data_IF_610737530455
#
_entry.id   IF_610737530455
#
_cell.length_a   1.000
_cell.length_b   1.000
_cell.length_c   1.000
_cell.angle_alpha   90.00
_cell.angle_beta   90.00
_cell.angle_gamma   90.00
#
_symmetry.space_group_name_H-M   'P 1'
#
loop_
_entity.id
_entity.type
_entity.pdbx_description
1 polymer ?
#
# COMPACT_ATOMS: atom_id res chain seq x y z
N UNK A 1 5.66 30.15 2.21
CA UNK A 1 7.07 30.79 1.81
C UNK A 1 7.68 30.85 0.60
N UNK A 2 7.37 31.16 -0.29
CA UNK A 2 8.29 30.66 -1.77
C UNK A 2 9.71 31.27 -1.54
N UNK A 3 10.72 29.89 -1.92
CA UNK A 3 11.59 29.90 -1.43
C UNK A 3 12.93 30.42 -2.67
N UNK A 4 13.48 31.42 -3.12
CA UNK A 4 13.96 31.71 -4.22
C UNK A 4 14.89 30.99 -4.83
N UNK A 5 15.09 31.05 -6.11
CA UNK A 5 16.18 30.18 -7.05
C UNK A 5 17.34 29.92 -5.96
N UNK A 6 18.06 31.21 -5.88
CA UNK A 6 19.33 32.13 -5.53
C UNK A 6 19.17 31.24 -4.17
N UNK A 7 18.56 31.16 -3.39
CA UNK A 7 18.41 30.45 -1.91
C UNK A 7 18.89 28.54 -2.44
N UNK A 8 18.21 28.21 -3.32
CA UNK A 8 18.63 26.77 -3.46
C UNK A 8 19.45 26.15 -4.11
N UNK A 9 20.36 27.80 -4.89
CA UNK A 9 21.74 27.51 -5.23
C UNK A 9 22.85 27.49 -4.36
N UNK A 10 22.60 28.19 -3.18
CA UNK A 10 23.48 28.53 -2.15
C UNK A 10 23.75 27.34 -1.27
N UNK A 11 22.52 26.37 -1.11
CA UNK A 11 22.34 25.33 -0.49
C UNK A 11 22.41 24.48 -0.84
N UNK A 12 22.62 24.14 -2.45
CA UNK A 12 23.13 23.21 -3.30
C UNK A 12 24.71 23.13 -3.05
N UNK A 13 25.20 24.37 -3.36
CA UNK A 13 26.82 24.67 -3.35
C UNK A 13 27.10 24.31 -1.73
N UNK A 14 26.55 24.40 -0.53
CA UNK A 14 27.00 23.87 0.16
C UNK A 14 26.90 22.43 0.81
N UNK A 15 25.55 22.42 0.28
CA UNK A 15 25.14 21.06 0.24
C UNK A 15 26.64 20.03 0.24
N UNK A 16 26.87 20.31 -1.37
CA UNK A 16 28.44 19.68 -2.16
C UNK A 16 29.44 19.73 -1.31
N UNK A 17 29.98 21.11 -0.68
CA UNK A 17 31.11 21.46 0.53
C UNK A 17 30.85 20.41 1.25
N UNK A 18 29.89 19.57 1.38
CA UNK A 18 29.51 19.12 3.17
C UNK A 18 29.23 19.69 4.24
N UNK A 19 28.91 20.91 4.00
CA UNK A 19 28.20 21.89 5.05
C UNK A 19 27.99 21.02 5.88
N UNK A 20 27.74 21.82 7.58
CA UNK A 20 26.87 20.85 8.53
C UNK A 20 24.64 21.58 7.81
N UNK A 21 23.87 20.42 7.89
CA UNK A 21 22.48 21.06 7.37
C UNK A 21 21.86 21.79 8.36
N UNK A 22 22.58 21.66 9.45
CA UNK A 22 21.84 22.46 10.73
C UNK A 22 22.34 24.15 10.36
N UNK A 23 23.39 24.00 10.07
CA UNK A 23 23.86 25.33 9.42
C UNK A 23 23.87 26.29 8.54
N UNK A 24 23.56 25.85 7.88
CA UNK A 24 22.69 26.27 5.78
C UNK A 24 21.60 26.50 6.55
N UNK A 25 20.63 25.44 7.28
CA UNK A 25 19.30 25.67 7.44
C UNK A 25 19.69 27.38 8.47
N UNK A 26 20.53 27.48 9.55
CA UNK A 26 20.25 28.65 10.08
C UNK A 26 20.57 29.86 9.33
N UNK A 27 21.83 29.76 8.31
CA UNK A 27 22.04 30.54 7.47
C UNK A 27 21.28 31.09 6.65
N UNK A 28 20.92 30.47 5.94
CA UNK A 28 19.85 30.49 4.64
C UNK A 28 18.15 30.67 5.40
N UNK A 29 18.18 31.05 6.68
CA UNK A 29 16.65 31.09 7.11
C UNK A 29 15.67 30.03 6.98
N UNK A 30 16.14 28.76 6.52
CA UNK A 30 14.93 28.06 5.80
C UNK A 30 15.20 26.58 7.11
N UNK A 31 14.09 25.71 7.04
CA UNK A 31 13.93 24.84 8.08
C UNK A 31 15.18 23.35 7.72
N UNK A 32 15.62 23.14 8.87
CA UNK A 32 16.74 21.94 8.84
C UNK A 32 15.98 20.56 8.07
N UNK A 33 14.89 20.21 8.12
CA UNK A 33 13.97 19.34 7.33
C UNK A 33 14.29 19.82 6.02
N UNK A 34 13.79 20.88 5.08
CA UNK A 34 14.17 21.01 4.15
C UNK A 34 15.30 21.06 3.55
N UNK A 35 16.25 21.42 4.27
CA UNK A 35 17.82 21.22 3.83
C UNK A 35 18.29 20.31 3.30
N UNK A 36 17.99 18.92 4.85
CA UNK A 36 17.95 17.17 4.83
C UNK A 36 17.21 16.84 3.28
N UNK A 37 16.16 17.42 3.14
CA UNK A 37 15.19 16.84 1.98
C UNK A 37 15.96 16.89 0.73
N UNK A 38 16.56 18.27 0.43
CA UNK A 38 17.71 18.87 -0.54
C UNK A 38 18.81 17.99 -0.46
N UNK A 39 19.54 17.23 0.58
CA UNK A 39 20.52 16.48 0.43
C UNK A 39 20.27 14.86 -0.30
N UNK A 40 18.91 14.80 -0.36
CA UNK A 40 18.92 13.21 -1.04
C UNK A 40 18.90 13.59 -2.23
N UNK A 41 18.68 15.04 -3.25
CA UNK A 41 18.62 15.02 -4.08
C UNK A 41 20.29 15.06 -4.84
N UNK A 42 21.16 15.86 -4.21
CA UNK A 42 22.01 16.23 -4.40
C UNK A 42 23.65 15.28 -3.70
N UNK A 43 23.25 14.50 -3.48
CA UNK A 43 23.54 12.65 -3.29
C UNK A 43 23.05 11.84 -4.07
N UNK A 44 22.22 12.33 -5.27
CA UNK A 44 21.78 11.42 -6.59
C UNK A 44 22.31 12.27 -8.25
N UNK A 45 22.63 13.83 -7.54
CA UNK A 45 23.24 14.49 -9.10
C UNK A 45 21.91 14.83 -9.33
N UNK A 46 21.18 14.83 -8.79
CA UNK A 46 19.68 15.89 -9.40
C UNK A 46 19.56 17.19 -9.34
N UNK A 47 19.70 18.24 -9.91
CA UNK A 47 19.80 19.61 -10.06
C UNK A 47 18.01 20.23 -10.51
N UNK A 48 17.52 19.81 -10.87
CA UNK A 48 16.30 20.39 -11.71
C UNK A 48 15.35 20.60 -10.29
N UNK A 49 15.65 20.59 -9.08
CA UNK A 49 14.71 21.25 -7.96
C UNK A 49 15.29 22.53 -7.90
N UNK A 50 16.39 22.52 -8.34
CA UNK A 50 16.54 24.33 -8.01
C UNK A 50 15.81 24.88 -8.88
N UNK A 51 15.78 25.03 -10.16
CA UNK A 51 15.02 25.60 -11.14
C UNK A 51 13.61 25.60 -11.48
N UNK A 52 13.31 24.32 -11.17
CA UNK A 52 11.55 24.18 -11.11
C UNK A 52 11.23 23.84 -9.72
N UNK A 53 9.75 24.48 -9.83
CA UNK A 53 9.00 24.17 -8.88
C UNK A 53 8.57 23.21 -8.40
N UNK A 54 8.58 22.11 -9.36
CA UNK A 54 7.73 20.68 -9.65
C UNK A 54 8.70 19.69 -9.77
N UNK A 55 9.55 19.75 -8.61
CA UNK A 55 10.10 17.95 -7.90
C UNK A 55 8.99 17.25 -7.53
N UNK A 56 8.18 18.47 -6.81
CA UNK A 56 6.65 17.33 -6.58
C UNK A 56 5.76 16.50 -7.78
N UNK A 57 6.16 16.56 -9.20
CA UNK A 57 5.67 16.52 -10.43
C UNK A 57 6.32 15.34 -10.88
N UNK A 58 6.97 14.32 -10.17
CA UNK A 58 7.46 12.90 -10.85
C UNK A 58 7.07 12.38 -10.71
N UNK A 59 5.32 12.70 -10.86
CA UNK A 59 4.51 11.28 -11.09
C UNK A 59 4.90 10.14 -10.82
N UNK A 60 5.74 10.21 -12.62
CA UNK A 60 6.46 8.64 -13.04
C UNK A 60 7.47 8.17 -12.38
N UNK A 61 8.36 8.50 -11.90
CA UNK A 61 9.46 8.04 -10.79
C UNK A 61 8.84 7.52 -9.34
N UNK A 62 7.91 8.93 -8.87
CA UNK A 62 7.28 8.11 -7.66
C UNK A 62 6.39 6.77 -7.65
N UNK A 63 5.40 7.07 -9.24
CA UNK A 63 4.41 5.58 -9.35
C UNK A 63 5.87 4.39 -9.41
N UNK A 64 6.88 4.67 -10.22
CA UNK A 64 7.70 3.68 -10.47
C UNK A 64 8.34 2.76 -8.81
N UNK A 65 8.38 3.83 -8.49
CA UNK A 65 9.38 3.39 -6.64
C UNK A 65 7.90 2.75 -6.21
N UNK A 66 6.57 3.10 -6.09
CA UNK A 66 5.64 2.17 -5.54
C UNK A 66 5.96 0.92 -6.25
N UNK A 67 5.59 0.97 -7.43
CA UNK A 67 5.56 -0.55 -7.91
C UNK A 67 6.82 -1.00 -7.37
N UNK A 68 7.85 -0.79 -7.78
CA UNK A 68 9.56 -1.55 -6.82
C UNK A 68 9.36 -1.75 -5.61
N UNK A 69 8.52 -1.11 -4.63
CA UNK A 69 8.20 -1.58 -3.55
C UNK A 69 7.33 -2.78 -2.94
N UNK A 70 6.17 -2.58 -3.88
CA UNK A 70 5.59 -3.60 -4.00
C UNK A 70 5.97 -5.12 -4.12
N UNK A 71 7.39 -5.23 -5.09
CA UNK A 71 7.37 -6.24 -5.78
C UNK A 71 8.77 -7.19 -5.13
N UNK A 72 9.27 -5.84 -4.11
CA UNK A 72 10.31 -6.05 -2.74
C UNK A 72 9.81 -6.53 -2.05
N UNK A 73 8.87 -6.40 -1.77
CA UNK A 73 8.11 -6.24 -0.02
C UNK A 73 8.56 -7.72 0.50
N UNK A 74 9.36 -7.76 1.55
CA UNK A 74 9.49 -7.00 2.44
C UNK A 74 10.28 -5.31 2.74
N UNK A 75 10.60 -4.77 1.74
CA UNK A 75 11.73 -4.03 1.71
C UNK A 75 11.33 -2.28 2.20
N UNK A 76 11.92 -1.49 3.02
CA UNK A 76 11.70 -0.57 4.04
C UNK A 76 11.52 0.45 2.81
N UNK A 77 10.18 1.32 2.85
CA UNK A 77 9.77 2.20 1.79
C UNK A 77 11.00 3.40 2.02
N UNK A 78 11.82 3.82 3.08
CA UNK A 78 12.56 4.68 3.22
C UNK A 78 13.98 4.30 2.15
N UNK A 79 13.94 2.77 2.48
CA UNK A 79 15.31 2.74 1.67
C UNK A 79 15.04 3.03 -0.13
N UNK A 80 13.91 2.42 -0.42
CA UNK A 80 13.31 2.76 -1.81
C UNK A 80 13.53 3.90 -2.14
N UNK A 81 12.75 4.71 -0.89
CA UNK A 81 13.23 6.51 -1.70
C UNK A 81 14.49 6.75 -1.68
N UNK A 82 15.42 6.22 -0.93
CA UNK A 82 16.76 6.61 -0.99
C UNK A 82 17.16 6.32 -2.57
N UNK A 83 16.61 5.05 -2.43
CA UNK A 83 17.41 4.67 -4.59
C UNK A 83 16.70 4.95 -5.63
N UNK A 84 15.63 5.77 -5.22
CA UNK A 84 14.98 6.55 -6.27
C UNK A 84 14.77 8.20 -6.13
N UNK A 85 16.02 8.27 -5.06
CA UNK A 85 16.08 9.94 -4.81
C UNK A 85 14.66 10.45 -4.58
N UNK A 86 13.79 10.02 -3.54
CA UNK A 86 12.67 10.82 -3.28
C UNK A 86 12.73 10.59 -2.32
N UNK A 87 11.64 11.65 -1.69
CA UNK A 87 11.59 11.91 -0.18
C UNK A 87 10.79 10.55 0.25
N UNK A 88 11.04 10.64 1.61
CA UNK A 88 10.59 9.26 2.33
C UNK A 88 8.62 9.46 2.90
N UNK A 89 8.97 10.72 3.00
CA UNK A 89 7.16 11.26 3.63
C UNK A 89 6.67 10.76 2.38
N UNK A 90 6.93 11.36 1.25
CA UNK A 90 6.15 11.67 -0.20
C UNK A 90 6.09 10.26 -0.84
N UNK A 91 7.05 9.18 -0.50
CA UNK A 91 6.60 7.92 -1.09
C UNK A 91 5.58 7.46 -0.16
N UNK A 92 5.89 7.29 1.17
CA UNK A 92 5.06 6.69 2.20
C UNK A 92 3.76 7.43 1.97
N UNK A 93 3.38 8.51 1.68
CA UNK A 93 2.25 9.31 1.48
C UNK A 93 1.36 8.67 -0.26
N UNK A 94 2.39 8.57 -0.82
CA UNK A 94 1.47 7.66 -1.56
C UNK A 94 1.44 6.81 -2.19
N UNK A 95 2.21 5.78 -1.38
CA UNK A 95 2.31 4.08 -1.05
C UNK A 95 0.55 4.21 -0.68
N UNK A 96 0.37 5.05 0.61
CA UNK A 96 -0.87 4.75 0.94
C UNK A 96 -2.11 5.26 0.25
N UNK A 97 -1.79 6.31 -0.35
CA UNK A 97 -2.84 6.55 -1.73
C UNK A 97 -3.23 5.53 -2.56
N UNK A 98 -2.12 5.65 -3.34
CA UNK A 98 -2.11 4.06 -4.16
C UNK A 98 -2.73 2.53 -3.48
N UNK A 99 -1.87 2.06 -2.63
CA UNK A 99 -3.28 0.77 -1.89
C UNK A 99 -4.16 1.80 -1.99
N UNK A 100 -4.77 2.72 -1.33
CA UNK A 100 -6.00 3.26 -0.74
C UNK A 100 -6.86 3.12 -2.53
N UNK A 101 -6.20 3.31 -3.85
CA UNK A 101 -6.93 3.21 -4.83
C UNK A 101 -7.11 1.51 -5.46
N UNK A 102 -6.29 1.05 -4.84
CA UNK A 102 -6.09 -0.05 -5.15
C UNK A 102 -7.50 -0.99 -4.53
N UNK A 103 -7.93 -2.06 -5.39
CA UNK A 103 -9.05 -3.04 -5.06
C UNK A 103 -8.60 -3.75 -3.46
N UNK A 104 -7.68 -3.53 -3.57
CA UNK A 104 -6.62 -4.02 -2.67
C UNK A 104 -6.96 -3.12 -1.42
N UNK A 105 -7.73 -1.83 -1.32
CA UNK A 105 -7.82 -1.41 -0.11
C UNK A 105 -9.15 -2.05 0.62
N UNK A 106 -10.13 -2.75 -0.14
CA UNK A 106 -11.08 -3.41 0.25
C UNK A 106 -10.85 -4.44 0.73
N UNK A 107 -9.41 -5.67 0.25
CA UNK A 107 -9.33 -6.48 0.69
C UNK A 107 -8.65 -6.19 2.18
N UNK A 108 -8.89 -6.98 3.27
CA UNK A 108 -8.75 -7.35 4.98
C UNK A 108 -7.14 -6.08 5.34
N UNK A 109 -7.13 -5.35 5.64
CA UNK A 109 -5.79 -5.24 6.79
C UNK A 109 -4.93 -5.87 6.96
N UNK A 110 -5.38 -7.57 6.99
CA UNK A 110 -4.20 -8.62 7.27
C UNK A 110 -3.54 -8.78 6.08
N UNK A 111 -2.78 -9.11 5.51
CA UNK A 111 -1.89 -9.54 4.62
C UNK A 111 -1.72 -11.22 5.05
N UNK A 112 -1.88 -11.50 6.20
CA UNK A 112 -2.25 -12.96 6.72
C UNK A 112 -2.96 -13.59 5.96
N UNK A 113 -4.07 -12.89 5.84
CA UNK A 113 -5.08 -13.63 4.90
C UNK A 113 -5.01 -13.33 3.58
N UNK A 114 -3.81 -13.26 2.87
CA UNK A 114 -3.77 -13.51 1.48
C UNK A 114 -3.57 -15.23 1.43
N UNK A 115 -2.69 -15.75 2.47
CA UNK A 115 -2.67 -17.42 2.30
C UNK A 115 -4.21 -17.85 1.84
N UNK A 116 -5.21 -17.40 2.49
CA UNK A 116 -6.25 -18.50 1.69
C UNK A 116 -6.46 -18.16 0.06
N UNK A 117 -6.03 -17.05 -0.12
CA UNK A 117 -6.26 -16.98 -1.88
C UNK A 117 -4.68 -17.01 -3.03
N UNK A 118 -3.70 -17.45 -1.41
CA UNK A 118 -2.22 -17.97 -2.86
C UNK A 118 -2.79 -19.76 -3.21
N UNK A 119 -2.91 -19.70 -4.24
CA UNK A 119 -2.64 -20.88 -5.14
C UNK A 119 -0.71 -21.26 -5.22
N UNK A 120 -0.78 -22.02 -5.17
CA UNK A 120 0.93 -22.46 -5.21
C UNK A 120 0.84 -23.77 -6.11
N UNK A 121 0.50 -24.38 -6.86
CA UNK A 121 0.24 -25.10 -8.12
C UNK A 121 0.65 -24.62 -9.12
N UNK A 122 1.16 -25.89 -9.97
CA UNK A 122 1.45 -25.42 -11.60
C UNK A 122 0.38 -25.99 -12.44
N UNK A 123 -0.44 -24.96 -13.28
CA UNK A 123 -1.32 -25.80 -13.92
C UNK A 123 -2.70 -24.58 -13.72
N UNK A 124 -3.44 -24.58 -15.10
CA UNK A 124 -4.64 -23.65 -15.38
C UNK A 124 -5.72 -24.86 -14.83
N UNK A 125 -5.69 -25.63 -13.97
CA UNK A 125 -6.71 -26.10 -13.29
C UNK A 125 -7.99 -25.71 -11.82
N UNK A 126 -8.79 -25.69 -12.89
CA UNK A 126 -10.28 -24.62 -12.00
C UNK A 126 -10.31 -24.87 -11.02
N UNK A 127 -10.31 -23.98 -9.79
CA UNK A 127 -10.34 -24.46 -8.31
C UNK A 127 -12.17 -24.96 -8.10
N UNK A 128 -12.00 -25.89 -7.94
CA UNK A 128 -13.52 -26.85 -8.20
C UNK A 128 -14.21 -27.48 -6.48
N UNK A 129 -15.62 -27.09 -6.23
CA UNK A 129 -16.11 -26.79 -5.05
C UNK A 129 -15.68 -28.15 -4.10
N UNK A 130 -15.45 -29.09 -4.63
CA UNK A 130 -14.53 -29.97 -3.49
C UNK A 130 -13.44 -29.50 -2.83
N UNK A 131 -12.08 -29.46 -3.61
CA UNK A 131 -11.42 -28.66 -2.90
C UNK A 131 -11.42 -27.40 -2.30
N UNK A 132 -12.02 -26.54 -2.44
CA UNK A 132 -12.52 -25.67 -1.84
C UNK A 132 -12.68 -25.48 -0.14
N UNK A 133 -13.82 -26.55 -0.38
CA UNK A 133 -14.68 -27.40 0.76
C UNK A 133 -12.99 -28.12 1.66
N UNK A 134 -12.26 -29.02 1.15
CA UNK A 134 -10.93 -29.40 1.07
C UNK A 134 -9.58 -28.33 1.86
N UNK A 135 -9.64 -27.06 1.25
CA UNK A 135 -8.42 -25.85 2.34
C UNK A 135 -9.45 -25.58 3.00
N UNK A 136 -10.91 -25.35 3.07
CA UNK A 136 -11.86 -24.44 4.75
C UNK A 136 -11.30 -25.80 5.54
N UNK A 137 -11.39 -27.42 5.43
CA UNK A 137 -11.75 -27.40 6.21
C UNK A 137 -10.18 -28.21 7.01
N UNK A 138 -9.15 -27.78 6.41
CA UNK A 138 -7.95 -28.17 6.50
C UNK A 138 -7.21 -26.89 7.69
N UNK A 139 -7.94 -26.16 6.92
CA UNK A 139 -8.04 -24.75 8.01
C UNK A 139 -8.49 -24.88 9.21
N UNK A 140 -9.75 -24.98 8.94
CA UNK A 140 -10.43 -25.00 10.62
C UNK A 140 -10.38 -26.00 11.05
N UNK A 141 -9.68 -27.07 10.94
CA UNK A 141 -9.05 -28.39 11.77
C UNK A 141 -7.89 -28.06 12.17
N UNK A 142 -7.27 -26.42 12.18
CA UNK A 142 -5.84 -26.33 13.05
C UNK A 142 -6.01 -25.73 13.99
N UNK A 143 -7.45 -24.82 13.84
CA UNK A 143 -7.70 -24.42 15.20
C UNK A 143 -8.22 -25.26 16.46
N UNK A 144 -7.43 -24.72 17.43
CA UNK A 144 -7.52 -25.65 19.05
C UNK A 144 -8.20 -25.26 19.87
N UNK A 145 -8.67 -23.46 19.55
CA UNK A 145 -9.66 -23.27 20.78
C UNK A 145 -10.75 -22.57 19.57
N UNK A 146 -11.64 -22.62 21.02
CA UNK A 146 -13.02 -21.85 20.22
C UNK A 146 -12.98 -20.53 19.63
N UNK A 147 -11.90 -19.67 20.37
CA UNK A 147 -11.42 -18.12 20.32
C UNK A 147 -10.43 -18.07 18.55
N UNK A 148 -9.84 -19.18 18.00
CA UNK A 148 -9.17 -19.46 17.49
C UNK A 148 -9.74 -19.88 15.96
N UNK A 149 -11.09 -20.79 16.27
CA UNK A 149 -12.16 -21.13 15.64
C UNK A 149 -12.83 -19.88 14.86
N UNK A 150 -13.38 -19.41 16.07
CA UNK A 150 -14.49 -17.99 15.77
C UNK A 150 -13.68 -17.47 15.29
N UNK A 151 -12.11 -16.71 15.08
CA UNK A 151 -11.25 -15.85 14.27
C UNK A 151 -10.48 -16.21 12.89
N UNK A 152 -10.73 -17.90 13.02
CA UNK A 152 -10.81 -18.10 11.39
C UNK A 152 -11.79 -18.24 10.45
N UNK A 153 -12.80 -18.72 10.80
CA UNK A 153 -14.05 -18.35 10.18
C UNK A 153 -14.24 -17.01 9.66
N UNK A 154 -14.24 -15.96 11.16
CA UNK A 154 -14.35 -14.55 11.08
C UNK A 154 -13.73 -13.81 9.65
N UNK A 155 -12.19 -14.57 9.79
CA UNK A 155 -11.22 -13.97 9.03
C UNK A 155 -11.71 -14.38 7.53
N UNK A 156 -12.30 -16.15 7.09
CA UNK A 156 -12.61 -16.82 5.68
C UNK A 156 -13.55 -15.78 5.32
N UNK A 157 -14.89 -15.23 6.24
CA UNK A 157 -15.71 -14.76 6.05
C UNK A 157 -15.85 -13.31 5.01
N UNK A 158 -14.55 -12.46 5.74
CA UNK A 158 -14.30 -11.43 5.35
C UNK A 158 -13.88 -11.71 4.39
N UNK A 159 -13.20 -12.48 4.03
CA UNK A 159 -12.14 -13.16 2.69
C UNK A 159 -12.97 -13.04 1.16
N UNK A 160 -14.40 -13.79 1.51
CA UNK A 160 -15.35 -13.84 0.80
C UNK A 160 -16.10 -12.87 0.61
N UNK A 161 -16.40 -11.73 1.49
CA UNK A 161 -16.58 -10.93 1.08
C UNK A 161 -16.07 -9.38 0.37
N UNK A 162 -14.43 -9.10 0.04
CA UNK A 162 -13.76 -8.59 -0.76
C UNK A 162 -13.84 -9.75 -1.80
N UNK A 163 -14.26 -11.11 -2.46
CA UNK A 163 -14.09 -11.56 -3.51
C UNK A 163 -15.71 -11.04 -4.05
N UNK A 164 -16.63 -11.37 -3.08
CA UNK A 164 -17.98 -10.86 -3.59
C UNK A 164 -17.81 -9.46 -4.43
N UNK A 165 -17.64 -8.70 -3.65
CA UNK A 165 -16.84 -6.94 -4.40
C UNK A 165 -16.60 -6.83 -5.69
N UNK A 166 -15.59 -7.48 -5.22
CA UNK A 166 -14.29 -7.41 -6.84
C UNK A 166 -15.62 -8.06 -7.71
N UNK A 167 -16.14 -9.49 -7.92
CA UNK A 167 -17.05 -10.11 -9.15
C UNK A 167 -17.71 -9.30 -9.40
N UNK A 168 -18.75 -8.33 -8.25
CA UNK A 168 -19.71 -7.63 -8.36
C UNK A 168 -19.91 -6.57 -9.24
N UNK A 169 -18.17 -5.56 -8.65
CA UNK A 169 -17.85 -4.63 -9.85
C UNK A 169 -17.58 -4.66 -11.21
N UNK A 170 -16.88 -6.09 -11.55
CA UNK A 170 -16.51 -6.95 -13.10
C UNK A 170 -18.04 -7.47 -13.64
N UNK A 171 -19.07 -7.54 -12.95
CA UNK A 171 -20.03 -8.25 -13.39
C UNK A 171 -20.90 -7.98 -14.43
N UNK A 172 -20.29 -7.91 -16.20
CA UNK A 172 -21.51 -7.19 -16.74
C UNK A 172 -22.99 -7.96 -17.06
N UNK A 173 -23.31 -9.23 -16.41
CA UNK A 173 -24.76 -9.82 -16.60
C UNK A 173 -25.50 -9.53 -15.72
N UNK A 174 -26.31 -8.78 -15.75
CA UNK A 174 -27.39 -8.05 -14.96
C UNK A 174 -28.34 -9.18 -14.35
N UNK A 175 -28.58 -10.52 -14.10
CA UNK A 175 -28.89 -11.64 -14.02
C UNK A 175 -27.98 -12.31 -12.78
N UNK A 176 -26.67 -12.19 -13.43
CA UNK A 176 -25.36 -12.89 -12.13
C UNK A 176 -25.24 -12.05 -11.34
N UNK A 177 -25.24 -10.42 -11.55
CA UNK A 177 -25.25 -9.91 -10.56
C UNK A 177 -25.87 -9.59 -9.24
N UNK A 178 -27.41 -9.83 -9.94
CA UNK A 178 -28.72 -10.21 -8.54
C UNK A 178 -28.37 -10.88 -8.28
N UNK A 179 -28.07 -12.09 -8.21
CA UNK A 179 -28.11 -13.56 -7.42
C UNK A 179 -26.03 -13.17 -7.00
N UNK A 180 -25.80 -12.45 -7.05
CA UNK A 180 -24.20 -12.18 -6.20
C UNK A 180 -24.68 -11.68 -5.23
N UNK A 181 -25.39 -10.21 -6.16
CA UNK A 181 -25.61 -9.42 -4.63
C UNK A 181 -26.37 -9.95 -3.35
N UNK A 182 -27.28 -10.68 -3.87
CA UNK A 182 -28.40 -11.68 -3.27
C UNK A 182 -27.14 -12.66 -2.01
N UNK A 183 -26.15 -13.14 -2.73
CA UNK A 183 -25.48 -13.85 -1.59
C UNK A 183 -24.69 -13.40 -0.80
N UNK A 184 -24.29 -12.14 -1.07
CA UNK A 184 -23.41 -11.04 -0.71
C UNK A 184 -24.15 -9.87 0.75
N UNK A 185 -25.27 -10.02 0.48
CA UNK A 185 -25.84 -9.32 1.37
C UNK A 185 -26.11 -10.62 2.81
N UNK A 186 -26.35 -12.14 2.19
CA UNK A 186 -26.76 -12.93 3.43
C UNK A 186 -25.02 -13.22 3.89
N UNK A 187 -24.51 -13.15 3.31
CA UNK A 187 -22.66 -13.15 3.46
C UNK A 187 -23.03 -11.87 4.52
N UNK A 188 -22.99 -10.92 4.44
CA UNK A 188 -22.91 -9.74 5.20
C UNK A 188 -23.85 -9.97 6.52
N UNK A 189 -25.08 -9.96 6.59
CA UNK A 189 -25.92 -10.69 7.97
C UNK A 189 -25.04 -11.98 8.05
N UNK A 190 -24.15 -12.58 7.97
CA UNK A 190 -23.75 -14.05 8.68
C UNK A 190 -22.22 -13.27 9.32
N UNK A 191 -21.57 -12.12 8.91
CA UNK A 191 -20.98 -11.11 9.79
C UNK A 191 -21.24 -10.44 10.52
N UNK A 192 -22.43 -9.56 10.53
CA UNK A 192 -23.29 -8.93 11.34
C UNK A 192 -23.46 -9.72 12.61
N UNK A 193 -24.20 -11.09 12.21
CA UNK A 193 -24.12 -11.84 13.87
C UNK A 193 -23.54 -12.43 14.19
N UNK A 194 -22.34 -12.30 13.94
CA UNK A 194 -20.85 -12.67 14.64
C UNK A 194 -20.37 -11.38 15.37
N UNK A 195 -20.63 -10.16 14.81
CA UNK A 195 -19.46 -9.34 15.33
C UNK A 195 -20.59 -8.97 17.05
N UNK A 196 -20.06 -8.91 17.89
CA UNK A 196 -20.71 -8.88 19.15
C UNK A 196 -21.52 -7.18 19.23
N UNK A 197 -22.42 -7.40 19.51
CA UNK A 197 -23.27 -6.13 19.36
C UNK A 197 -22.85 -4.70 20.37
N UNK A 198 -22.12 -3.96 19.55
CA UNK A 198 -21.67 -2.65 20.08
C UNK A 198 -22.90 -1.93 20.96
N UNK A 199 -21.84 -1.78 22.14
CA UNK A 199 -22.75 -1.14 23.83
C UNK A 199 -21.69 0.08 23.18
#
# INVERSE_FOLDING_TARGET
MKISVSIKEQACERLLHFHPKKAIARELGISASVVRDWSFFVNKGDFAWISERSVLTRKAQQHQAILYWIEHYPIGYSDVARLFGIRPSDLYTKIKRYIAHSPSEHLPDKIRLWDCLRWHGTGDAMVDKARIRKMVSERLSRAKTKEQLDKEVNDILITYECLFQEILSDCKDEVKKKELQLYHEQLKQALASRLPAKY
#
